data_IF_958025929675
#
_entry.id   IF_958025929675
#
_cell.length_a   1.000
_cell.length_b   1.000
_cell.length_c   1.000
_cell.angle_alpha   90.00
_cell.angle_beta   90.00
_cell.angle_gamma   90.00
#
_symmetry.space_group_name_H-M   'P 1'
#
loop_
_entity.id
_entity.type
_entity.pdbx_description
1 polymer ?
#
# COMPACT_ATOMS: atom_id res chain seq x y z
N UNK A 1 2.49 9.30 15.46
CA UNK A 1 1.96 8.67 15.88
C UNK A 1 1.88 7.29 15.18
N UNK A 2 1.99 5.87 15.49
CA UNK A 2 1.66 4.99 14.63
C UNK A 2 0.49 4.22 14.64
N UNK A 3 -0.31 4.15 13.64
CA UNK A 3 -1.46 3.52 13.71
C UNK A 3 -1.34 1.89 13.60
N UNK A 4 -1.54 1.18 14.73
CA UNK A 4 -1.73 0.18 14.69
C UNK A 4 -2.62 -0.63 14.55
N UNK A 5 -2.89 -1.61 13.14
CA UNK A 5 -4.27 -2.23 13.15
C UNK A 5 -4.31 -3.96 14.05
N UNK A 6 -5.08 -4.13 15.18
CA UNK A 6 -5.48 -5.57 15.15
C UNK A 6 -6.69 -5.87 15.14
N UNK A 7 -6.98 -6.62 14.19
CA UNK A 7 -8.45 -7.64 14.00
C UNK A 7 -9.40 -6.71 13.49
N UNK A 8 -8.76 -5.71 12.33
CA UNK A 8 -9.67 -4.40 12.00
C UNK A 8 -10.12 -3.42 13.05
N UNK A 9 -9.65 -3.13 14.34
CA UNK A 9 -9.75 -2.40 15.25
C UNK A 9 -8.20 -1.58 15.31
N UNK A 10 -8.51 -0.15 14.55
CA UNK A 10 -7.50 0.78 14.70
C UNK A 10 -7.12 1.37 16.25
N UNK A 11 -6.51 1.29 16.22
CA UNK A 11 -5.48 1.77 17.88
C UNK A 11 -4.82 3.16 17.89
N UNK A 12 -4.85 4.29 18.05
CA UNK A 12 -3.97 5.21 17.91
C UNK A 12 -3.13 4.74 19.00
N UNK A 13 -1.64 4.59 18.33
CA UNK A 13 -0.55 4.72 19.47
C UNK A 13 0.26 6.05 19.40
N UNK A 14 -0.03 7.20 20.29
CA UNK A 14 0.51 8.36 20.75
C UNK A 14 0.05 9.33 19.67
N UNK A 15 0.15 10.91 20.41
CA UNK A 15 -0.12 12.20 19.50
C UNK A 15 0.47 11.89 18.26
N UNK A 16 -0.17 12.43 17.13
CA UNK A 16 0.63 12.48 15.81
C UNK A 16 0.35 11.55 14.68
N UNK A 17 -0.67 10.62 14.66
CA UNK A 17 -1.05 10.25 13.54
C UNK A 17 -1.92 11.65 12.93
N UNK A 18 -1.82 11.92 11.74
CA UNK A 18 -2.33 12.69 10.96
C UNK A 18 -3.97 12.18 10.90
N UNK A 19 -4.81 13.32 10.78
CA UNK A 19 -6.67 13.11 9.74
C UNK A 19 -6.41 12.23 8.28
N UNK A 20 -4.95 12.54 7.92
CA UNK A 20 -4.86 12.45 6.55
C UNK A 20 -4.26 10.75 6.65
N UNK A 21 -3.54 10.41 7.59
CA UNK A 21 -2.74 9.15 7.55
C UNK A 21 -3.71 8.14 7.92
N UNK A 22 -4.92 8.31 8.99
CA UNK A 22 -6.17 7.49 8.88
C UNK A 22 -6.92 7.55 8.12
N UNK A 23 -7.27 8.48 7.08
CA UNK A 23 -7.58 8.49 5.58
C UNK A 23 -7.41 7.43 4.80
N UNK A 24 -6.31 7.21 4.53
CA UNK A 24 -5.04 6.96 3.64
C UNK A 24 -5.02 5.31 3.91
N UNK A 25 -5.58 4.85 5.27
CA UNK A 25 -5.72 4.06 5.88
C UNK A 25 -6.99 3.39 5.72
N UNK A 26 -7.66 4.33 6.01
CA UNK A 26 -9.15 3.95 6.06
C UNK A 26 -9.90 3.57 4.05
N UNK A 27 -8.92 4.30 3.06
CA UNK A 27 -9.57 4.66 2.26
C UNK A 27 -8.44 3.42 1.13
N UNK A 28 -7.53 2.49 1.73
CA UNK A 28 -6.87 1.68 1.07
C UNK A 28 -7.44 0.18 0.82
N UNK A 29 -8.56 -0.06 -0.11
CA UNK A 29 -9.36 -1.64 -0.18
C UNK A 29 -8.09 -2.57 0.20
N UNK A 30 -8.40 -2.38 1.23
CA UNK A 30 -7.05 -4.05 2.15
C UNK A 30 -7.33 -5.14 1.53
N UNK A 31 -8.70 -5.68 1.52
CA UNK A 31 -8.77 -6.98 0.11
C UNK A 31 -9.65 -6.72 -0.69
N UNK A 32 -9.30 -6.95 -1.98
CA UNK A 32 -10.59 -7.46 -2.99
C UNK A 32 -10.34 -8.68 -3.43
N UNK A 33 -11.97 -8.84 -3.53
CA UNK A 33 -12.17 -10.29 -3.69
C UNK A 33 -12.98 -10.60 -5.37
N UNK A 34 -12.97 -11.71 -5.72
CA UNK A 34 -13.56 -11.69 -6.94
C UNK A 34 -13.77 -13.58 -7.66
N UNK A 35 -14.57 -14.12 -8.40
CA UNK A 35 -14.59 -14.36 -9.21
C UNK A 35 -14.16 -15.32 -10.64
N UNK A 36 -13.33 -15.97 -10.81
CA UNK A 36 -13.01 -16.68 -12.70
C UNK A 36 -14.41 -16.84 -13.06
N UNK A 37 -14.82 -16.76 -14.01
CA UNK A 37 -16.44 -17.56 -14.58
C UNK A 37 -15.90 -18.06 -15.67
N UNK A 38 -15.65 -19.09 -16.01
CA UNK A 38 -15.65 -19.82 -18.22
C UNK A 38 -16.86 -20.67 -18.22
N UNK A 39 -17.21 -20.45 -19.49
CA UNK A 39 -17.99 -21.46 -20.18
C UNK A 39 -17.12 -22.33 -20.63
N UNK A 40 -17.15 -23.81 -20.48
CA UNK A 40 -17.03 -24.77 -21.49
C UNK A 40 -18.50 -25.51 -22.02
N UNK A 41 -18.39 -25.56 -23.32
CA UNK A 41 -19.60 -25.95 -24.37
C UNK A 41 -19.81 -27.35 -24.13
N UNK A 42 -18.99 -28.22 -23.47
CA UNK A 42 -18.86 -29.99 -23.29
C UNK A 42 -19.54 -29.90 -22.03
N UNK A 43 -21.02 -30.95 -22.38
CA UNK A 43 -21.73 -31.00 -21.14
C UNK A 43 -20.80 -31.72 -19.95
N UNK A 44 -20.36 -31.75 -18.84
CA UNK A 44 -19.38 -32.63 -17.57
C UNK A 44 -18.29 -32.10 -17.67
N UNK A 45 -17.58 -30.96 -18.08
CA UNK A 45 -16.34 -30.29 -17.65
C UNK A 45 -15.94 -29.74 -16.52
N UNK A 46 -15.32 -30.45 -15.71
CA UNK A 46 -15.14 -29.78 -14.18
C UNK A 46 -13.93 -28.19 -14.79
N UNK A 47 -14.16 -27.13 -14.96
CA UNK A 47 -13.30 -25.78 -14.62
C UNK A 47 -12.05 -25.93 -13.53
N UNK A 48 -11.11 -25.99 -13.82
CA UNK A 48 -9.72 -25.82 -13.00
C UNK A 48 -9.44 -24.25 -13.46
N UNK A 49 -9.12 -23.43 -12.29
CA UNK A 49 -7.85 -22.34 -12.70
C UNK A 49 -6.87 -22.52 -12.18
N UNK A 50 -6.05 -21.75 -12.26
CA UNK A 50 -4.40 -21.49 -12.27
C UNK A 50 -3.54 -20.63 -12.74
N UNK A 51 -2.51 -20.24 -11.67
CA UNK A 51 -1.81 -19.02 -12.79
C UNK A 51 -1.11 -19.78 -13.76
N UNK A 52 -0.62 -19.05 -14.59
CA UNK A 52 -0.08 -19.55 -15.92
C UNK A 52 1.78 -20.41 -15.73
N UNK A 53 1.89 -21.68 -16.02
CA UNK A 53 2.44 -21.85 -15.20
C UNK A 53 4.10 -21.19 -15.66
N UNK A 54 5.14 -20.89 -14.91
CA UNK A 54 6.15 -20.33 -14.83
C UNK A 54 6.08 -18.72 -14.71
N UNK A 55 4.58 -18.45 -14.24
CA UNK A 55 4.16 -16.97 -13.86
C UNK A 55 4.17 -16.97 -12.22
N UNK A 56 5.42 -15.90 -12.24
CA UNK A 56 5.34 -15.59 -10.31
C UNK A 56 3.85 -15.42 -9.79
N UNK A 57 3.22 -15.90 -8.58
CA UNK A 57 2.29 -14.99 -7.78
C UNK A 57 2.87 -13.50 -7.59
N UNK A 58 2.22 -12.65 -8.03
CA UNK A 58 1.85 -11.49 -7.80
C UNK A 58 1.95 -11.35 -5.88
N UNK A 59 2.53 -10.65 -5.20
CA UNK A 59 2.41 -10.12 -3.85
C UNK A 59 0.98 -10.10 -3.40
N UNK A 60 0.38 -10.19 -2.42
CA UNK A 60 -0.71 -10.13 -2.23
C UNK A 60 -1.95 -11.03 -2.93
N UNK A 61 -1.74 -11.81 -3.87
CA UNK A 61 -2.56 -12.11 -5.33
C UNK A 61 -2.71 -13.42 -4.57
N UNK A 62 -3.90 -14.33 -4.53
CA UNK A 62 -3.90 -15.54 -4.48
C UNK A 62 -5.47 -16.11 -5.23
N UNK A 63 -5.65 -17.42 -5.90
CA UNK A 63 -6.26 -17.92 -7.00
C UNK A 63 -6.30 -19.39 -6.94
N UNK A 64 -7.70 -19.65 -6.18
CA UNK A 64 -7.91 -20.87 -5.77
C UNK A 64 -8.57 -21.72 -7.13
N UNK A 65 -8.38 -23.06 -6.89
CA UNK A 65 -8.88 -24.24 -8.01
C UNK A 65 -10.36 -23.99 -8.66
N UNK A 66 -11.48 -22.95 -8.01
CA UNK A 66 -12.60 -23.02 -8.00
C UNK A 66 -13.14 -21.84 -8.75
N UNK A 67 -11.68 -21.11 -8.69
CA UNK A 67 -11.74 -19.44 -9.90
C UNK A 67 -11.91 -18.43 -8.89
N UNK A 68 -11.91 -18.77 -7.57
CA UNK A 68 -12.05 -17.62 -6.24
C UNK A 68 -10.80 -17.25 -5.97
N UNK A 69 -10.76 -15.49 -6.28
CA UNK A 69 -9.79 -14.91 -5.86
C UNK A 69 -9.57 -13.75 -4.55
N UNK A 70 -8.28 -13.53 -4.45
CA UNK A 70 -8.20 -12.50 -3.16
C UNK A 70 -7.33 -11.58 -4.01
N UNK A 71 -7.04 -10.61 -3.55
CA UNK A 71 -6.08 -9.59 -4.22
C UNK A 71 -5.58 -8.77 -2.43
N UNK A 72 -4.62 -8.82 -1.66
CA UNK A 72 -4.32 -8.19 -0.81
C UNK A 72 -3.55 -6.64 -0.83
N UNK A 73 -4.29 -5.49 -1.33
CA UNK A 73 -3.41 -4.35 -1.31
C UNK A 73 -2.69 -3.70 -0.18
N UNK A 74 -2.94 -4.15 0.76
CA UNK A 74 -1.71 -3.59 2.09
C UNK A 74 -0.58 -4.03 2.21
N UNK A 75 -0.23 -5.03 1.35
CA UNK A 75 1.28 -5.72 1.21
C UNK A 75 2.02 -4.55 1.19
N UNK A 76 3.28 -4.76 1.73
CA UNK A 76 4.34 -3.99 2.14
C UNK A 76 4.95 -3.56 0.43
N UNK A 77 5.13 -4.37 -0.34
CA UNK A 77 5.25 -4.52 -2.13
C UNK A 77 4.67 -3.36 -2.25
N UNK A 78 3.81 -2.40 -2.09
CA UNK A 78 3.25 -1.61 -2.37
C UNK A 78 3.19 -0.28 -1.99
N UNK A 79 3.82 -0.39 -0.62
CA UNK A 79 3.74 0.44 0.20
C UNK A 79 4.75 2.17 -0.22
N UNK A 80 5.80 1.81 -1.30
CA UNK A 80 6.71 3.14 -1.98
C UNK A 80 5.59 3.53 -2.92
N UNK A 81 4.33 3.16 -3.69
CA UNK A 81 4.06 3.57 -4.58
C UNK A 81 3.83 5.02 -4.51
N UNK A 82 3.75 6.27 -4.93
CA UNK A 82 3.47 7.56 -4.84
C UNK A 82 2.17 8.17 -4.87
N UNK A 83 2.08 8.81 -4.31
CA UNK A 83 0.37 9.68 -4.51
C UNK A 83 -0.37 9.40 -6.26
N UNK A 84 -1.30 8.58 -6.71
CA UNK A 84 -1.55 8.75 -7.95
C UNK A 84 -0.61 7.98 -8.57
N UNK A 85 0.43 7.18 -8.56
CA UNK A 85 0.98 6.28 -8.77
C UNK A 85 -0.06 5.18 -9.47
N UNK A 86 0.38 4.86 -10.75
CA UNK A 86 -0.89 3.23 -11.08
C UNK A 86 -0.01 2.16 -11.41
N UNK A 87 -0.06 0.96 -10.62
CA UNK A 87 -0.26 -0.56 -11.00
C UNK A 87 -0.98 -1.29 -11.42
N UNK A 88 -0.39 -1.55 -12.21
CA UNK A 88 -2.09 -2.92 -12.70
C UNK A 88 -0.83 -3.83 -13.31
N UNK A 89 -2.04 -5.03 -12.53
CA UNK A 89 -1.61 -6.60 -12.15
C UNK A 89 -2.49 -7.25 -13.41
N UNK A 90 -1.64 -7.86 -14.27
CA UNK A 90 -2.64 -9.00 -15.05
C UNK A 90 -2.31 -10.12 -15.04
N UNK A 91 -3.51 -11.15 -14.74
CA UNK A 91 -2.93 -12.38 -14.52
C UNK A 91 -4.14 -13.25 -15.63
N UNK A 92 -3.06 -13.78 -16.45
CA UNK A 92 -4.18 -15.03 -17.40
C UNK A 92 -4.71 -16.60 -16.54
N UNK A 93 -5.95 -16.53 -17.04
CA UNK A 93 -6.73 -18.10 -16.68
C UNK A 93 -6.26 -19.38 -17.54
N UNK A 94 -5.07 -20.23 -17.31
CA UNK A 94 -5.22 -21.25 -17.92
C UNK A 94 -5.84 -23.12 -17.53
N UNK A 95 -6.52 -22.76 -18.03
CA UNK A 95 -7.93 -24.28 -17.94
C UNK A 95 -9.41 -24.46 -18.40
N UNK A 96 -9.49 -23.31 -18.87
CA UNK A 96 -10.66 -23.00 -19.93
C UNK A 96 -10.86 -23.01 -21.05
N UNK A 97 -11.28 -23.71 -22.50
CA UNK A 97 -11.18 -22.79 -23.38
C UNK A 97 -11.92 -21.65 -23.55
N UNK A 98 -10.72 -20.29 -23.57
CA UNK A 98 -10.59 -19.18 -23.66
C UNK A 98 -10.18 -18.21 -22.73
N UNK A 99 -9.36 -17.38 -23.43
CA UNK A 99 -8.37 -16.49 -22.48
C UNK A 99 -9.44 -15.43 -22.03
N UNK A 100 -9.75 -15.28 -20.42
CA UNK A 100 -10.15 -14.20 -19.88
C UNK A 100 -8.50 -13.75 -19.10
N UNK A 101 -8.93 -12.24 -18.85
CA UNK A 101 -7.25 -11.61 -18.65
C UNK A 101 -8.16 -10.55 -16.94
N UNK A 102 -7.62 -11.35 -15.99
CA UNK A 102 -8.35 -10.56 -14.84
C UNK A 102 -7.05 -9.03 -14.57
N UNK A 103 -8.29 -7.88 -14.77
CA UNK A 103 -6.73 -6.62 -14.36
C UNK A 103 -7.03 -6.20 -13.33
N UNK A 104 -6.31 -6.00 -12.67
CA UNK A 104 -6.43 -4.78 -11.07
C UNK A 104 -5.85 -3.93 -11.20
N UNK A 105 -6.05 -2.43 -10.85
CA UNK A 105 -5.98 -1.35 -11.46
C UNK A 105 -5.54 -0.75 -9.67
N UNK A 106 -4.26 -0.77 -9.02
CA UNK A 106 -3.77 -0.36 -7.54
C UNK A 106 -3.30 1.37 -7.65
N UNK A 107 -3.94 2.41 -6.96
CA UNK A 107 -3.35 3.73 -7.05
C UNK A 107 -2.59 4.34 -5.96
N UNK A 108 -1.79 4.57 -5.91
CA UNK A 108 -0.79 4.72 -4.81
C UNK A 108 -1.34 6.25 -3.73
N UNK A 109 -1.16 6.14 -2.61
CA UNK A 109 -1.61 6.96 -1.62
C UNK A 109 0.16 7.90 -1.60
N UNK A 110 -0.12 8.91 -0.83
CA UNK A 110 0.73 10.05 -0.10
C UNK A 110 0.74 9.91 1.48
N UNK A 111 1.70 8.47 1.85
CA UNK A 111 2.12 8.29 2.95
C UNK A 111 2.81 9.59 3.75
N UNK A 112 2.40 9.81 4.92
CA UNK A 112 3.11 11.03 5.73
C UNK A 112 4.49 10.77 6.30
N UNK A 113 5.31 11.34 6.06
CA UNK A 113 6.89 11.19 6.17
C UNK A 113 6.95 11.51 7.99
N UNK A 114 8.12 10.41 8.32
CA UNK A 114 8.78 10.21 9.49
C UNK A 114 9.59 10.68 10.13
N UNK A 115 9.68 12.06 11.16
CA UNK A 115 10.69 12.70 11.58
C UNK A 115 11.37 12.35 12.27
N UNK A 116 12.84 12.49 12.55
CA UNK A 116 14.05 11.80 13.09
C UNK A 116 13.94 12.87 14.42
N UNK A 117 14.07 12.40 15.73
CA UNK A 117 14.03 13.76 16.75
C UNK A 117 15.84 14.08 16.43
N UNK A 118 16.03 15.50 16.15
CA UNK A 118 17.12 15.82 16.31
C UNK A 118 17.39 16.87 17.54
N UNK A 119 18.86 16.59 18.75
CA UNK A 119 18.66 17.41 19.54
C UNK A 119 19.86 18.49 19.73
N UNK A 120 19.90 19.13 19.69
CA UNK A 120 20.68 20.50 19.81
C UNK A 120 21.26 20.99 21.39
N UNK A 121 22.18 21.51 21.53
CA UNK A 121 23.14 22.69 22.59
C UNK A 121 23.37 23.47 22.08
N UNK A 122 22.92 24.65 21.95
CA UNK A 122 24.12 25.67 22.05
C UNK A 122 24.52 26.50 23.42
N UNK A 123 25.64 27.69 23.31
CA UNK A 123 26.37 28.24 24.20
C UNK A 123 25.77 29.76 24.06
N UNK A 124 25.86 30.85 25.26
CA UNK A 124 25.18 31.91 24.55
C UNK A 124 26.23 32.39 23.80
N UNK A 125 25.76 33.58 22.50
CA UNK A 125 26.84 34.44 22.29
C UNK A 125 27.18 33.55 20.85
N UNK A 126 27.08 32.22 20.92
CA UNK A 126 27.70 31.27 19.36
C UNK A 126 26.45 31.02 18.50
N UNK A 127 26.99 30.76 17.43
CA UNK A 127 26.22 30.01 16.58
C UNK A 127 26.03 28.23 16.40
N UNK A 128 24.88 28.24 16.86
CA UNK A 128 25.27 26.91 16.42
C UNK A 128 23.88 25.93 15.32
N UNK A 129 24.34 25.30 14.97
CA UNK A 129 24.11 24.74 13.49
C UNK A 129 23.53 23.03 13.99
N UNK A 130 22.75 22.80 13.62
CA UNK A 130 21.95 21.48 13.74
C UNK A 130 21.23 21.23 12.34
N UNK A 131 20.60 20.21 11.89
CA UNK A 131 20.66 19.25 10.69
C UNK A 131 18.89 18.49 10.96
N UNK A 132 17.68 18.43 10.61
CA UNK A 132 16.48 17.50 10.67
C UNK A 132 17.01 17.12 9.46
N UNK A 133 16.28 15.44 9.83
CA UNK A 133 15.95 14.78 8.93
C UNK A 133 14.85 13.83 9.27
N UNK A 134 14.24 13.66 8.46
CA UNK A 134 13.00 12.73 8.00
C UNK A 134 13.19 11.67 6.58
N UNK A 135 12.15 11.18 6.88
CA UNK A 135 11.90 9.71 6.03
C UNK A 135 10.82 9.54 5.25
N UNK A 136 10.40 9.44 4.26
CA UNK A 136 8.78 8.93 3.69
C UNK A 136 9.43 7.88 2.99
N UNK A 137 8.39 7.02 2.99
CA UNK A 137 8.34 5.56 2.35
C UNK A 137 8.19 5.43 0.87
N UNK A 138 7.12 6.82 0.04
CA UNK A 138 6.59 7.11 -1.15
C UNK A 138 7.93 7.39 -1.94
N UNK A 139 8.14 6.69 -2.89
CA UNK A 139 8.96 7.05 -4.23
C UNK A 139 8.84 8.33 -4.82
N UNK A 140 9.90 8.64 -4.95
CA UNK A 140 9.86 10.13 -5.74
C UNK A 140 8.71 11.20 -4.54
N UNK A 141 8.87 11.19 -3.57
CA UNK A 141 8.44 12.25 -2.78
C UNK A 141 9.54 13.10 -2.42
N UNK A 142 8.96 14.46 -2.15
CA UNK A 142 9.85 15.53 -2.10
C UNK A 142 9.53 16.28 -0.26
N UNK A 143 10.51 16.27 0.28
CA UNK A 143 10.37 16.66 2.10
C UNK A 143 9.91 17.69 2.17
N UNK A 144 9.10 18.20 2.67
CA UNK A 144 9.21 20.09 3.18
C UNK A 144 9.75 20.28 4.59
N UNK A 145 10.65 20.71 4.99
CA UNK A 145 10.77 21.62 6.43
C UNK A 145 10.33 23.02 6.93
N UNK A 146 10.00 23.24 7.91
CA UNK A 146 9.11 24.40 8.36
C UNK A 146 9.28 24.43 9.39
N UNK A 147 9.80 25.84 9.93
CA UNK A 147 10.24 25.96 11.71
C UNK A 147 8.76 27.05 11.81
N UNK A 148 8.28 25.56 13.35
CA UNK A 148 7.31 26.74 13.57
C UNK A 148 7.58 27.46 15.60
N UNK A 149 7.86 28.67 15.17
CA UNK A 149 8.52 29.64 15.48
C UNK A 149 7.17 30.04 16.91
N UNK A 150 7.07 28.93 17.93
CA UNK A 150 6.07 28.87 19.25
C UNK A 150 5.91 30.20 19.56
N UNK A 151 7.39 30.51 19.32
CA UNK A 151 8.34 31.86 20.91
C UNK A 151 8.01 33.24 20.13
N UNK A 152 7.48 33.61 18.69
CA UNK A 152 7.14 35.21 18.92
C UNK A 152 6.97 35.50 20.01
N UNK A 153 7.21 36.73 20.98
CA UNK A 153 6.73 37.40 22.11
C UNK A 153 5.94 38.41 21.29
#
# INVERSE_FOLDING_TARGET
GTVVENNGKWTLTAEGATAQQISDLINKPLLVTGQLVATDVDDGSHLTYGLKSGTAAVAGFNLKSDGSWTFDSSNDAYDSLAAGEIKTITTDEHGAKGDSTLTITLTGTNDAPIAIASIGTGVEDTVTTGQLTATDVDHNDALTYTVKDADKP
#
